data_IF_044122138733
#
_entry.id   IF_044122138733
#
_cell.length_a   1.000
_cell.length_b   1.000
_cell.length_c   1.000
_cell.angle_alpha   90.00
_cell.angle_beta   90.00
_cell.angle_gamma   90.00
#
_symmetry.space_group_name_H-M   'P 1'
#
loop_
_entity.id
_entity.type
_entity.pdbx_description
1 polymer ?
#
# COMPACT_ATOMS: atom_id res chain seq x y z
N UNK A 1 3.58 15.30 18.22
CA UNK A 1 3.77 14.87 16.92
C UNK A 1 5.22 14.81 17.22
N UNK A 2 6.21 13.63 16.94
CA UNK A 2 7.34 12.92 16.95
C UNK A 2 8.02 13.42 15.65
N UNK A 3 9.15 13.72 14.89
CA UNK A 3 9.59 13.64 14.16
C UNK A 3 10.82 12.94 14.23
N UNK A 4 11.27 12.22 13.38
CA UNK A 4 13.09 11.29 13.83
C UNK A 4 12.93 11.26 12.14
N UNK A 5 14.03 12.14 12.04
CA UNK A 5 15.07 12.04 10.89
C UNK A 5 15.88 10.76 10.35
N UNK A 6 14.97 10.07 10.00
CA UNK A 6 15.36 8.92 9.88
C UNK A 6 14.40 7.85 8.37
N UNK A 7 15.06 7.36 7.83
CA UNK A 7 14.35 6.83 6.89
C UNK A 7 13.90 5.23 7.55
N UNK A 8 12.59 4.90 6.58
CA UNK A 8 11.57 3.42 7.09
C UNK A 8 12.30 2.54 5.54
N UNK A 9 13.28 1.80 6.58
CA UNK A 9 14.06 0.33 6.14
C UNK A 9 14.13 -0.73 5.93
N UNK A 10 14.20 -1.89 5.23
CA UNK A 10 14.75 -3.25 6.00
C UNK A 10 15.38 -3.78 6.67
N UNK A 11 16.72 -2.40 7.40
CA UNK A 11 17.36 -3.28 8.31
C UNK A 11 17.83 -1.72 9.00
N UNK A 12 18.46 -1.91 9.97
CA UNK A 12 18.45 -0.80 10.97
C UNK A 12 20.31 -0.56 10.70
N UNK A 13 20.45 0.32 9.68
CA UNK A 13 21.67 0.67 9.47
C UNK A 13 22.12 2.35 9.19
N UNK A 14 22.56 3.27 9.66
CA UNK A 14 22.91 4.85 9.26
C UNK A 14 21.94 5.20 9.49
N UNK A 15 21.19 6.25 8.72
CA UNK A 15 20.44 6.63 8.44
C UNK A 15 18.43 5.86 8.41
N UNK A 16 18.60 4.52 8.41
CA UNK A 16 17.46 3.55 8.38
C UNK A 16 17.01 3.33 9.63
N UNK A 17 15.97 3.27 10.09
CA UNK A 17 15.28 2.48 10.97
C UNK A 17 14.31 1.80 10.49
N UNK A 18 14.05 0.14 11.10
CA UNK A 18 13.36 -0.47 10.68
C UNK A 18 11.59 0.25 11.48
N UNK A 19 10.49 -0.59 10.35
CA UNK A 19 9.24 -0.19 11.01
C UNK A 19 8.96 -0.74 12.02
N UNK A 20 9.32 -1.99 12.67
CA UNK A 20 9.42 -2.76 13.97
C UNK A 20 10.18 -1.98 15.48
N UNK A 21 11.15 -1.99 14.71
CA UNK A 21 11.88 -0.99 15.92
C UNK A 21 11.27 0.66 16.20
N UNK A 22 10.64 1.85 15.00
CA UNK A 22 10.11 2.52 15.08
C UNK A 22 8.49 2.10 15.88
N UNK A 23 8.30 1.55 15.46
CA UNK A 23 6.87 0.91 16.39
C UNK A 23 7.22 0.97 17.98
N UNK A 24 7.95 -0.46 17.86
CA UNK A 24 8.55 -0.75 19.54
C UNK A 24 9.13 0.34 20.37
N UNK A 25 9.91 1.76 19.70
CA UNK A 25 10.21 2.76 20.26
C UNK A 25 9.38 3.98 20.38
N UNK A 26 8.21 4.10 19.69
CA UNK A 26 7.28 5.31 20.13
C UNK A 26 6.03 4.98 19.92
N UNK A 27 5.43 3.78 20.37
CA UNK A 27 4.08 3.29 20.47
C UNK A 27 4.09 2.49 22.02
N UNK A 28 2.46 2.74 22.10
CA UNK A 28 2.34 1.91 23.61
C UNK A 28 1.49 0.10 22.85
N UNK A 29 2.18 -0.52 23.32
CA UNK A 29 1.82 -2.04 23.16
C UNK A 29 0.17 -2.15 22.95
N UNK A 30 -0.74 -1.76 23.66
CA UNK A 30 -2.17 -1.72 23.13
C UNK A 30 -2.37 -0.69 22.62
N UNK A 31 -1.71 -0.39 21.74
CA UNK A 31 -3.23 0.59 20.87
C UNK A 31 -3.20 0.55 19.42
N UNK A 32 -4.18 0.77 18.78
CA UNK A 32 -4.66 0.61 17.63
C UNK A 32 -4.16 1.47 16.55
N UNK A 33 -3.03 1.57 15.81
CA UNK A 33 -2.72 1.82 14.78
C UNK A 33 -2.90 2.49 13.47
N UNK A 34 -2.57 3.64 13.43
CA UNK A 34 -2.96 3.98 11.88
C UNK A 34 -1.47 4.39 10.58
N UNK A 35 -1.23 3.38 10.21
CA UNK A 35 -0.38 3.87 8.91
C UNK A 35 -1.02 4.82 7.99
N UNK A 36 -0.04 5.58 7.57
CA UNK A 36 0.01 6.28 5.80
C UNK A 36 1.36 6.08 5.53
N UNK A 37 1.56 5.40 4.50
CA UNK A 37 2.96 5.38 4.01
C UNK A 37 3.26 5.56 2.70
N UNK A 38 4.26 6.81 1.95
CA UNK A 38 4.24 7.22 0.92
C UNK A 38 6.11 7.06 1.03
N UNK A 39 6.76 6.51 0.24
CA UNK A 39 7.78 6.35 0.09
C UNK A 39 8.91 6.01 -0.66
N UNK A 40 7.95 6.37 -2.00
CA UNK A 40 8.80 6.30 -3.17
C UNK A 40 9.43 5.32 -3.94
N UNK A 41 8.94 4.02 -3.41
CA UNK A 41 9.44 3.08 -4.01
C UNK A 41 9.92 2.17 -3.18
N UNK A 42 9.99 2.22 -1.99
CA UNK A 42 10.79 1.48 -0.60
C UNK A 42 9.59 1.05 -0.33
N UNK A 43 8.37 0.85 -0.33
CA UNK A 43 7.51 -0.14 0.13
C UNK A 43 7.53 -1.49 -0.08
N UNK A 44 8.11 -1.79 -1.29
CA UNK A 44 8.32 -3.45 -1.42
C UNK A 44 9.85 -4.28 -0.81
N UNK A 45 10.60 -3.54 -0.10
CA UNK A 45 11.40 -3.72 0.11
C UNK A 45 11.53 -3.78 2.27
N UNK A 46 10.76 -2.83 2.29
CA UNK A 46 9.85 -2.46 4.15
C UNK A 46 8.98 -3.49 4.39
N UNK A 47 7.82 -3.20 3.65
CA UNK A 47 6.72 -4.10 4.04
C UNK A 47 6.56 -5.93 4.01
N UNK A 48 7.85 -6.21 3.37
CA UNK A 48 7.85 -7.64 3.81
C UNK A 48 8.77 -7.98 4.84
N UNK A 49 9.63 -6.70 5.44
CA UNK A 49 10.21 -6.84 6.77
C UNK A 49 9.58 -6.68 8.09
N UNK A 50 8.46 -6.23 7.86
CA UNK A 50 7.62 -6.19 9.03
C UNK A 50 6.86 -7.47 9.57
N UNK A 51 7.03 -7.30 10.99
CA UNK A 51 7.01 -8.94 11.72
C UNK A 51 4.64 -8.82 11.34
N UNK A 52 4.42 -9.86 11.41
CA UNK A 52 3.13 -10.21 11.57
C UNK A 52 2.51 -9.36 12.31
N UNK A 53 2.63 -9.81 13.78
CA UNK A 53 2.58 -9.00 15.09
C UNK A 53 2.14 -7.34 14.91
N UNK A 54 3.42 -6.89 14.56
CA UNK A 54 3.28 -5.55 14.17
C UNK A 54 2.67 -5.05 12.94
N UNK A 55 2.45 -5.63 11.92
CA UNK A 55 1.56 -5.29 11.05
C UNK A 55 0.01 -5.72 11.47
N UNK A 56 -0.45 -5.97 12.70
CA UNK A 56 -1.54 -6.43 13.24
C UNK A 56 -1.91 -5.41 13.80
N UNK A 57 -0.73 -4.90 14.17
CA UNK A 57 -1.21 -3.51 15.60
C UNK A 57 -1.98 -2.64 14.31
N UNK A 58 -1.68 -2.13 13.17
CA UNK A 58 -2.12 -1.55 12.22
C UNK A 58 -4.03 -1.67 12.33
N UNK A 59 -4.85 -0.86 12.64
CA UNK A 59 -6.04 -1.14 12.19
C UNK A 59 -6.55 -0.62 10.51
N UNK A 60 -5.53 0.19 10.40
CA UNK A 60 -5.73 0.89 9.21
C UNK A 60 -4.72 1.08 8.38
N UNK A 61 -4.16 0.94 7.12
CA UNK A 61 -3.23 1.27 6.42
C UNK A 61 -3.69 1.83 5.27
N UNK A 62 -3.22 3.33 4.81
CA UNK A 62 -3.15 3.85 3.70
C UNK A 62 -1.76 4.07 2.81
N UNK A 63 -1.56 3.36 2.17
CA UNK A 63 -0.34 2.80 1.39
C UNK A 63 -0.34 3.31 -0.17
N UNK A 64 0.52 4.25 -0.35
CA UNK A 64 0.60 4.49 -1.96
C UNK A 64 2.09 3.67 -2.46
N UNK A 65 1.80 2.86 -2.86
CA UNK A 65 2.90 1.94 -3.73
C UNK A 65 3.35 2.24 -5.31
N UNK A 66 4.63 2.99 -5.24
CA UNK A 66 5.50 2.77 -6.58
C UNK A 66 5.46 1.93 -7.55
N UNK A 67 5.88 2.83 -8.65
CA UNK A 67 6.79 1.92 -9.59
C UNK A 67 5.79 0.42 -9.63
N UNK A 68 4.50 0.41 -9.96
CA UNK A 68 3.62 -1.02 -10.23
C UNK A 68 3.85 -1.55 -11.77
N UNK A 69 4.54 -1.07 -12.18
CA UNK A 69 4.34 -1.14 -13.79
C UNK A 69 5.51 -2.33 -14.18
N UNK A 70 6.31 -1.89 -13.29
CA UNK A 70 7.16 -3.14 -13.29
C UNK A 70 6.53 -4.75 -13.01
N UNK A 71 5.43 -4.60 -12.40
CA UNK A 71 4.86 -6.13 -12.49
C UNK A 71 5.02 -6.97 -14.00
N UNK A 72 5.28 -6.55 -14.85
CA UNK A 72 5.74 -7.49 -15.96
C UNK A 72 6.95 -7.77 -16.04
N UNK A 73 8.12 -8.09 -15.02
CA UNK A 73 9.31 -8.21 -14.90
C UNK A 73 8.66 -9.48 -13.93
N UNK A 74 8.91 -10.92 -14.17
CA UNK A 74 8.85 -12.03 -13.36
C UNK A 74 9.44 -11.82 -12.00
N UNK A 75 10.58 -11.03 -11.68
CA UNK A 75 11.41 -11.63 -10.14
C UNK A 75 10.03 -10.90 -9.29
N UNK A 76 9.93 -8.78 -9.91
CA UNK A 76 9.18 -8.25 -9.28
C UNK A 76 7.76 -8.61 -8.86
N UNK A 77 7.11 -9.66 -10.08
CA UNK A 77 5.87 -10.37 -10.08
C UNK A 77 5.66 -11.36 -8.59
N UNK A 78 6.75 -11.82 -8.64
CA UNK A 78 6.81 -12.71 -7.58
C UNK A 78 6.99 -11.89 -5.95
N UNK A 79 7.59 -10.84 -6.28
CA UNK A 79 8.00 -9.97 -4.75
C UNK A 79 6.52 -9.41 -4.47
N UNK A 80 5.73 -8.71 -5.61
CA UNK A 80 4.63 -8.13 -5.37
C UNK A 80 3.16 -9.37 -4.82
N UNK A 81 3.17 -10.19 -5.50
CA UNK A 81 2.22 -11.33 -5.37
C UNK A 81 2.23 -11.70 -3.60
N UNK A 82 3.62 -11.95 -3.35
CA UNK A 82 4.00 -12.59 -2.09
C UNK A 82 3.53 -11.15 -1.25
N UNK A 83 3.77 -10.31 -1.43
CA UNK A 83 3.25 -8.67 -0.24
C UNK A 83 1.96 -8.90 -0.52
N UNK A 84 1.34 -8.68 -1.33
CA UNK A 84 0.10 -8.69 -1.31
C UNK A 84 -0.47 -9.85 -0.86
N UNK A 85 -0.07 -10.92 -1.08
CA UNK A 85 -0.80 -12.12 -0.31
C UNK A 85 -0.63 -12.13 1.48
N UNK A 86 0.64 -11.67 1.70
CA UNK A 86 0.97 -11.47 3.14
C UNK A 86 0.41 -10.46 3.63
N UNK A 87 -0.05 -9.23 3.37
CA UNK A 87 -0.99 -8.41 3.61
C UNK A 87 -2.53 -8.52 3.86
N UNK A 88 -2.38 -9.84 3.26
CA UNK A 88 -3.95 -10.50 3.11
C UNK A 88 -4.12 -11.36 3.96
N UNK A 89 -3.05 -12.04 4.71
CA UNK A 89 -3.63 -12.50 5.92
C UNK A 89 -3.94 -11.89 7.05
N UNK A 90 -3.82 -10.70 7.57
CA UNK A 90 -4.42 -9.33 8.70
C UNK A 90 -5.23 -9.06 8.07
N UNK A 91 -5.53 -8.12 7.12
CA UNK A 91 -6.18 -7.00 6.46
C UNK A 91 -6.91 -7.51 5.06
N UNK A 92 -8.09 -6.44 5.05
CA UNK A 92 -8.84 -6.47 3.73
C UNK A 92 -8.69 -5.76 3.10
N UNK A 93 -8.09 -5.33 1.88
CA UNK A 93 -8.44 -4.25 0.63
C UNK A 93 -9.70 -3.87 0.49
N UNK A 94 -9.57 -2.61 1.53
CA UNK A 94 -11.10 -1.78 1.54
C UNK A 94 -11.36 -0.58 0.25
N UNK A 95 -10.54 -0.42 0.08
CA UNK A 95 -10.35 1.21 -1.13
C UNK A 95 -9.02 0.90 -2.05
N UNK A 96 -9.09 1.16 -3.14
CA UNK A 96 -8.41 1.24 -4.34
C UNK A 96 -8.38 2.25 -4.94
N UNK A 97 -7.28 3.12 -5.38
CA UNK A 97 -7.46 4.34 -5.77
C UNK A 97 -6.38 4.50 -7.20
N UNK A 98 -6.66 4.85 -8.73
CA UNK A 98 -5.03 4.60 -9.15
C UNK A 98 -5.03 6.19 -9.24
N UNK A 99 -3.29 6.37 -9.12
CA UNK A 99 -2.65 7.47 -8.84
C UNK A 99 -2.36 8.24 -10.69
N UNK A 100 -2.83 8.98 -10.60
CA UNK A 100 -2.88 9.61 -12.22
C UNK A 100 -1.54 10.58 -12.39
N UNK A 101 -0.43 10.80 -11.56
CA UNK A 101 0.43 11.91 -11.50
C UNK A 101 1.78 11.51 -12.13
N UNK A 102 1.67 9.84 -12.71
CA UNK A 102 2.57 9.47 -12.88
C UNK A 102 1.93 8.69 -14.33
N UNK A 103 2.11 8.65 -15.83
CA UNK A 103 1.56 8.62 -17.16
C UNK A 103 1.40 6.75 -16.41
N UNK A 104 -0.08 5.99 -16.97
CA UNK A 104 -0.16 4.93 -17.62
C UNK A 104 1.06 4.33 -18.26
N UNK A 105 0.98 3.36 -17.90
CA UNK A 105 1.51 2.29 -18.68
C UNK A 105 0.80 0.85 -19.50
N UNK A 106 0.92 0.75 -20.69
CA UNK A 106 0.11 0.51 -21.75
C UNK A 106 0.63 -1.05 -22.10
N UNK A 107 0.47 -2.23 -21.75
CA UNK A 107 1.40 -3.43 -22.24
C UNK A 107 0.00 -4.83 -22.58
N UNK A 108 0.41 -5.31 -23.91
CA UNK A 108 -0.72 -6.21 -24.27
C UNK A 108 -2.11 -5.83 -24.45
N UNK A 109 -2.45 -4.63 -24.25
CA UNK A 109 -3.77 -4.58 -24.38
C UNK A 109 -4.19 -3.98 -22.85
N UNK A 110 -3.98 -4.28 -21.74
CA UNK A 110 -3.93 -3.23 -20.83
C UNK A 110 -3.31 -1.85 -20.39
N UNK A 111 -3.76 -1.46 -19.66
CA UNK A 111 -3.38 0.01 -19.20
C UNK A 111 -3.21 -0.18 -17.50
N UNK A 112 -1.82 0.09 -16.99
CA UNK A 112 -1.71 0.07 -15.57
C UNK A 112 -0.97 1.13 -15.27
N UNK A 113 -1.61 1.55 -14.25
CA UNK A 113 -1.47 2.81 -13.44
C UNK A 113 0.36 2.53 -12.73
N UNK A 114 1.42 3.15 -12.73
CA UNK A 114 2.40 3.18 -11.90
C UNK A 114 2.77 3.37 -10.66
N UNK A 115 1.54 3.90 -10.08
CA UNK A 115 1.46 4.33 -8.97
C UNK A 115 -0.44 4.46 -8.39
N UNK A 116 -0.54 3.52 -7.45
CA UNK A 116 -1.68 3.53 -7.05
C UNK A 116 -1.85 3.29 -5.06
N UNK A 117 -2.75 4.31 -4.67
CA UNK A 117 -3.72 4.03 -3.24
C UNK A 117 -4.15 3.07 -3.25
N UNK A 118 -3.94 2.42 -1.57
CA UNK A 118 -4.62 1.09 -1.29
C UNK A 118 -5.19 1.45 0.45
N UNK A 119 -6.41 1.02 0.47
CA UNK A 119 -6.57 1.31 1.47
C UNK A 119 -6.60 0.10 2.15
N UNK A 120 -6.40 -0.45 3.42
CA UNK A 120 -6.78 -1.46 4.00
C UNK A 120 -7.03 -1.57 5.46
N UNK A 121 -7.67 -2.50 6.08
CA UNK A 121 -9.00 -2.34 7.39
C UNK A 121 -8.27 -3.73 7.89
N UNK A 122 -7.97 -4.08 9.13
CA UNK A 122 -7.64 -5.30 9.73
C UNK A 122 -8.93 -5.94 10.12
N UNK A 123 -8.70 -7.68 9.47
CA UNK A 123 -9.84 -8.06 9.61
C UNK A 123 -10.58 -8.71 10.50
N UNK A 124 -10.10 -8.33 11.91
CA UNK A 124 -11.16 -8.57 12.91
C UNK A 124 -11.73 -7.29 13.45
N UNK A 125 -11.96 -6.30 12.68
CA UNK A 125 -12.63 -5.03 12.56
C UNK A 125 -13.59 -5.39 11.70
N UNK A 126 -13.58 -6.56 10.29
CA UNK A 126 -14.59 -6.37 9.68
C UNK A 126 -15.79 -7.34 10.23
N UNK A 127 -17.04 -7.08 10.01
CA UNK A 127 -18.32 -7.87 10.42
C UNK A 127 -19.14 -7.98 9.43
N UNK A 128 -19.56 -8.91 9.16
CA UNK A 128 -20.98 -9.26 8.12
C UNK A 128 -20.32 -9.54 6.55
N UNK A 129 -21.15 -9.61 5.61
CA UNK A 129 -20.73 -10.00 4.13
C UNK A 129 -20.11 -8.47 3.77
N UNK A 130 -19.27 -8.24 2.95
CA UNK A 130 -18.61 -7.79 2.11
C UNK A 130 -18.68 -7.47 1.05
N UNK A 131 -19.36 -6.62 0.63
CA UNK A 131 -19.87 -6.42 -0.68
C UNK A 131 -18.56 -6.06 -1.64
N UNK A 132 -18.72 -6.51 -2.87
CA UNK A 132 -17.89 -5.96 -3.98
C UNK A 132 -17.96 -4.22 -4.14
N UNK A 133 -16.91 -3.86 -3.91
CA UNK A 133 -16.47 -2.57 -3.97
C UNK A 133 -17.09 -1.96 -5.07
N UNK A 134 -17.71 -0.69 -5.15
CA UNK A 134 -17.60 0.34 -6.17
C UNK A 134 -16.17 0.69 -6.76
N UNK A 135 -15.56 0.34 -7.93
CA UNK A 135 -14.08 0.91 -8.15
C UNK A 135 -14.31 1.80 -9.37
N UNK A 136 -14.05 2.88 -9.91
CA UNK A 136 -13.77 3.70 -8.77
C UNK A 136 -14.84 4.01 -8.27
N UNK A 137 -14.77 4.65 -6.65
CA UNK A 137 -15.13 4.85 -5.80
C UNK A 137 -16.26 6.12 -6.06
N UNK A 138 -17.22 6.49 -6.04
CA UNK A 138 -18.54 7.98 -6.48
C UNK A 138 -17.42 9.62 -5.72
N UNK A 139 -16.87 9.41 -4.99
CA UNK A 139 -15.96 9.98 -4.36
C UNK A 139 -14.45 10.38 -4.48
N UNK A 140 -14.26 9.28 -5.56
CA UNK A 140 -12.59 9.55 -5.84
C UNK A 140 -12.38 10.74 -6.66
N UNK A 141 -11.04 11.80 -6.33
CA UNK A 141 -10.76 12.87 -7.27
C UNK A 141 -9.31 12.44 -7.54
N UNK A 142 -8.99 13.10 -8.66
CA UNK A 142 -8.10 12.68 -9.50
C UNK A 142 -6.59 13.76 -8.54
N UNK A 143 -5.41 12.71 -8.46
CA UNK A 143 -4.21 13.34 -7.76
C UNK A 143 -3.74 14.93 -8.52
N UNK A 144 -3.86 14.79 -10.26
CA UNK A 144 -3.10 15.41 -10.49
C UNK A 144 -4.26 16.15 -11.75
N UNK A 145 -4.70 17.21 -11.26
CA UNK A 145 -5.59 18.37 -12.25
C UNK A 145 -4.32 18.37 -13.84
N UNK A 146 -3.43 18.37 -13.66
CA UNK A 146 -2.06 18.54 -15.22
C UNK A 146 -2.34 17.08 -15.85
N UNK A 147 -2.99 16.37 -15.77
CA UNK A 147 -2.91 14.92 -16.20
C UNK A 147 -4.35 14.53 -16.24
N UNK A 148 -4.52 14.13 -17.60
CA UNK A 148 -5.87 13.25 -17.70
C UNK A 148 -6.37 11.74 -16.50
N UNK A 149 -7.32 11.72 -16.30
CA UNK A 149 -7.99 10.80 -15.27
C UNK A 149 -8.43 9.50 -16.37
N UNK A 150 -7.40 8.57 -16.09
CA UNK A 150 -7.59 7.39 -16.77
C UNK A 150 -8.29 6.39 -15.75
N UNK A 151 -9.58 5.96 -16.56
CA UNK A 151 -10.44 5.10 -15.75
C UNK A 151 -9.96 3.84 -15.39
N UNK A 152 -10.05 3.74 -13.73
CA UNK A 152 -9.39 2.45 -13.47
C UNK A 152 -9.49 1.55 -14.08
N UNK A 153 -8.46 0.73 -14.38
CA UNK A 153 -7.93 -0.13 -15.62
C UNK A 153 -9.57 -1.36 -15.44
N UNK A 154 -9.49 -1.94 -15.95
CA UNK A 154 -11.07 -3.16 -15.74
C UNK A 154 -10.40 -4.16 -14.70
N UNK A 155 -8.88 -4.52 -14.95
CA UNK A 155 -8.60 -5.77 -14.31
C UNK A 155 -8.62 -5.67 -12.82
N UNK A 156 -8.88 -4.26 -12.17
CA UNK A 156 -9.55 -4.24 -10.63
C UNK A 156 -10.75 -4.35 -10.67
N UNK A 157 -12.10 -4.27 -11.59
CA UNK A 157 -13.72 -4.31 -11.58
C UNK A 157 -13.80 -5.77 -11.74
N UNK A 158 -13.43 -7.10 -11.15
CA UNK A 158 -13.85 -8.51 -11.42
C UNK A 158 -13.52 -8.95 -10.10
#
# INVERSE_FOLDING_TARGET
MNFMQKFIGPENRGDFVTMQKWIGENTADDTDLLLQMDIEGAEYDVLPGIAAESLARFRIMLIEFHDFDQIFNADTFNRLQSLFARLSETHVLCHLHANNTVGYTSVGGFTIPPVFEATYIRRDRVRGDLPHAQIPHPLDQHNSNKRPNVQTPHFWAH
#
